data_IF_536653326619
#
_entry.id   IF_536653326619
#
_cell.length_a   1.000
_cell.length_b   1.000
_cell.length_c   1.000
_cell.angle_alpha   90.00
_cell.angle_beta   90.00
_cell.angle_gamma   90.00
#
_symmetry.space_group_name_H-M   'P 1'
#
loop_
_entity.id
_entity.type
_entity.pdbx_description
1 polymer ?
#
# COMPACT_ATOMS: atom_id res chain seq x y z
N UNK A 1 -37.57 3.26 14.08
CA UNK A 1 -36.22 2.48 14.19
C UNK A 1 -35.02 3.16 14.71
N UNK A 2 -34.67 2.47 15.88
CA UNK A 2 -34.00 2.91 16.75
C UNK A 2 -32.55 3.49 15.97
N UNK A 3 -32.08 4.93 15.91
CA UNK A 3 -30.83 4.58 15.45
C UNK A 3 -29.46 4.56 16.15
N UNK A 4 -29.27 3.22 16.36
CA UNK A 4 -27.77 2.58 16.80
C UNK A 4 -27.21 3.57 16.71
N UNK A 5 -26.48 4.01 17.81
CA UNK A 5 -25.45 5.49 18.01
C UNK A 5 -24.36 4.83 17.76
N UNK A 6 -23.46 4.58 16.46
CA UNK A 6 -21.89 4.28 16.49
C UNK A 6 -21.10 4.64 17.42
N UNK A 7 -20.62 3.77 17.95
CA UNK A 7 -19.69 4.82 19.08
C UNK A 7 -18.16 4.61 18.47
N UNK A 8 -17.91 6.07 17.98
CA UNK A 8 -16.33 6.55 17.70
C UNK A 8 -15.52 5.53 18.41
N UNK A 9 -14.37 4.69 18.13
CA UNK A 9 -13.34 4.44 18.48
C UNK A 9 -11.83 6.16 18.36
N UNK A 10 -11.05 5.30 19.68
CA UNK A 10 -10.57 6.72 19.44
C UNK A 10 -8.69 6.06 19.12
N UNK A 11 -8.19 5.79 18.22
CA UNK A 11 -7.00 5.45 17.51
C UNK A 11 -6.01 6.31 17.63
N UNK A 12 -6.84 7.63 18.27
CA UNK A 12 -5.42 8.76 18.62
C UNK A 12 -4.86 8.48 20.30
N UNK A 13 -5.89 8.08 21.16
CA UNK A 13 -5.55 7.77 22.87
C UNK A 13 -4.80 6.11 22.74
N UNK A 14 -6.12 5.21 22.33
CA UNK A 14 -5.59 3.91 22.19
C UNK A 14 -6.48 2.62 22.52
N UNK A 15 -6.71 1.64 21.17
CA UNK A 15 -7.71 0.82 20.96
C UNK A 15 -7.39 -0.59 22.13
N UNK A 16 -8.13 -1.07 23.15
CA UNK A 16 -8.08 -1.87 23.72
C UNK A 16 -8.82 -3.20 23.56
N UNK A 17 -7.82 -4.72 22.81
CA UNK A 17 -8.03 -5.48 22.55
C UNK A 17 -8.41 -6.65 22.87
N UNK A 18 -9.26 -6.82 24.01
CA UNK A 18 -9.63 -8.51 24.36
C UNK A 18 -9.47 -9.53 23.47
N UNK A 19 -8.10 -10.16 24.03
CA UNK A 19 -8.00 -11.61 22.80
C UNK A 19 -8.54 -12.77 24.09
N UNK A 20 -9.67 -13.27 24.08
CA UNK A 20 -10.38 -14.34 24.95
C UNK A 20 -11.71 -13.89 25.40
N UNK A 21 -12.30 -14.72 26.70
CA UNK A 21 -13.38 -14.61 27.18
C UNK A 21 -12.76 -13.80 28.63
N UNK A 22 -14.03 -13.44 28.62
CA UNK A 22 -13.82 -12.44 29.82
C UNK A 22 -13.52 -13.27 31.44
N UNK A 23 -13.38 -14.19 31.05
CA UNK A 23 -13.25 -15.09 32.25
C UNK A 23 -11.97 -15.94 32.28
N UNK A 24 -11.22 -15.99 30.95
CA UNK A 24 -10.19 -16.92 30.13
C UNK A 24 -8.57 -16.33 31.18
N UNK A 25 -7.92 -17.12 30.97
CA UNK A 25 -6.65 -17.02 31.59
C UNK A 25 -5.59 -16.00 30.91
N UNK A 26 -5.14 -14.80 31.54
CA UNK A 26 -4.62 -13.43 31.35
C UNK A 26 -3.17 -13.65 30.34
N UNK A 27 -3.01 -14.61 29.95
CA UNK A 27 -1.98 -15.08 29.36
C UNK A 27 -2.14 -15.37 27.54
N UNK A 28 -1.98 -14.58 26.89
CA UNK A 28 -1.69 -14.18 25.33
C UNK A 28 -0.14 -14.46 24.61
N UNK A 29 -0.57 -15.67 23.67
CA UNK A 29 0.85 -15.72 23.18
C UNK A 29 1.67 -14.98 22.36
N UNK A 30 2.71 -14.82 22.27
CA UNK A 30 3.08 -13.50 21.64
C UNK A 30 3.00 -13.75 20.14
N UNK A 31 2.58 -14.84 19.27
CA UNK A 31 2.30 -14.68 18.34
C UNK A 31 1.07 -14.61 17.99
N UNK A 32 -0.03 -14.15 19.09
CA UNK A 32 -1.25 -14.48 18.78
C UNK A 32 -1.21 -12.95 18.63
N UNK A 33 -0.78 -12.53 19.71
CA UNK A 33 -0.82 -10.76 20.10
C UNK A 33 0.10 -9.99 18.98
N UNK A 34 1.20 -10.73 18.60
CA UNK A 34 2.12 -9.97 16.89
C UNK A 34 0.79 -10.13 15.72
N UNK A 35 0.10 -11.28 15.53
CA UNK A 35 -0.57 -11.42 14.39
C UNK A 35 -1.96 -10.84 14.41
N UNK A 36 -2.47 -10.43 15.86
CA UNK A 36 -3.72 -9.92 15.58
C UNK A 36 -3.46 -8.30 15.55
N UNK A 37 -2.29 -7.78 16.46
CA UNK A 37 -1.39 -6.46 16.06
C UNK A 37 -1.44 -6.24 14.54
N UNK A 38 -0.68 -6.72 13.98
CA UNK A 38 -0.27 -6.75 12.78
C UNK A 38 -1.35 -7.09 11.43
N UNK A 39 -2.21 -7.49 11.74
CA UNK A 39 -3.77 -7.72 11.26
C UNK A 39 -4.41 -6.61 11.16
N UNK A 40 -4.77 -6.12 12.28
CA UNK A 40 -5.08 -4.45 13.01
C UNK A 40 -4.28 -3.40 12.11
N UNK A 41 -2.93 -3.31 11.93
CA UNK A 41 -2.27 -2.23 11.51
C UNK A 41 -2.96 -2.65 9.49
N UNK A 42 -2.44 -3.39 9.08
CA UNK A 42 -2.79 -3.64 7.54
C UNK A 42 -4.24 -3.19 7.30
N UNK A 43 -5.25 -3.49 8.13
CA UNK A 43 -6.24 -2.79 7.70
C UNK A 43 -6.36 -1.42 8.03
N UNK A 44 -6.13 -0.82 8.90
CA UNK A 44 -5.80 0.91 9.47
C UNK A 44 -5.12 1.26 8.10
N UNK A 45 -4.24 0.76 7.18
CA UNK A 45 -3.60 1.03 6.51
C UNK A 45 -4.05 1.07 5.17
N UNK A 46 -4.80 0.02 5.23
CA UNK A 46 -5.50 0.03 3.77
C UNK A 46 -7.28 0.46 3.64
N UNK A 47 -7.58 1.10 4.84
CA UNK A 47 -8.58 1.97 4.90
C UNK A 47 -8.06 3.34 4.73
N UNK A 48 -6.48 4.16 4.84
CA UNK A 48 -6.17 4.71 4.92
C UNK A 48 -5.86 5.05 3.58
N UNK A 49 -5.41 3.90 2.79
CA UNK A 49 -5.01 4.04 1.22
C UNK A 49 -6.30 3.94 0.14
N UNK A 50 -7.34 4.25 0.80
CA UNK A 50 -8.45 4.29 0.11
C UNK A 50 -9.72 5.07 0.45
N UNK A 51 -9.30 5.18 1.64
CA UNK A 51 -10.84 6.07 1.85
C UNK A 51 -10.05 7.72 1.70
N UNK A 52 -9.01 7.22 1.77
CA UNK A 52 -8.13 9.17 1.79
C UNK A 52 -8.43 9.85 0.36
N UNK A 53 -8.74 11.16 0.45
CA UNK A 53 -8.52 11.96 -0.94
C UNK A 53 -7.37 11.94 -1.56
N UNK A 54 -7.23 11.47 -2.96
CA UNK A 54 -6.31 11.01 -3.78
C UNK A 54 -5.46 12.37 -4.36
N UNK A 55 -6.39 13.59 -3.97
CA UNK A 55 -5.78 14.97 -4.15
C UNK A 55 -4.94 15.30 -2.97
N UNK A 56 -4.80 14.75 -1.65
CA UNK A 56 -4.30 15.06 -0.59
C UNK A 56 -2.88 14.26 -0.37
N UNK A 57 -1.56 14.55 -0.57
CA UNK A 57 -0.31 13.94 -0.46
C UNK A 57 -0.61 13.64 1.28
N UNK A 58 -0.97 12.34 1.73
CA UNK A 58 -0.70 11.30 3.05
C UNK A 58 0.18 10.59 3.15
N UNK A 59 1.01 10.82 4.45
CA UNK A 59 2.33 9.92 4.43
C UNK A 59 1.86 9.01 5.17
N UNK A 60 1.13 7.36 4.36
CA UNK A 60 0.81 6.08 5.33
C UNK A 60 1.48 5.93 6.39
N UNK A 61 2.66 5.74 6.87
CA UNK A 61 3.60 5.80 7.88
C UNK A 61 2.69 6.08 8.69
N UNK A 62 2.34 7.44 9.09
CA UNK A 62 1.42 8.30 10.05
C UNK A 62 0.10 7.07 10.86
N UNK A 63 -0.27 6.35 9.66
CA UNK A 63 -1.11 5.49 10.22
C UNK A 63 -0.97 3.85 10.63
N UNK A 64 0.26 3.43 10.86
CA UNK A 64 1.12 2.47 11.30
C UNK A 64 0.63 2.73 12.84
N UNK A 65 0.53 1.40 14.08
CA UNK A 65 0.36 1.14 15.31
C UNK A 65 1.27 1.21 16.33
N UNK A 66 1.26 1.68 17.12
CA UNK A 66 2.45 1.60 18.22
C UNK A 66 1.41 0.73 19.09
N UNK A 67 1.86 -0.68 19.68
CA UNK A 67 1.74 -0.93 20.87
C UNK A 67 2.10 -0.56 22.03
N UNK A 68 1.04 0.06 22.91
CA UNK A 68 1.16 1.24 24.18
C UNK A 68 0.81 0.02 25.16
N UNK A 69 1.11 -1.06 25.35
CA UNK A 69 1.31 -2.31 26.43
C UNK A 69 0.39 -3.33 26.90
N UNK A 70 0.36 -3.23 27.99
CA UNK A 70 -0.32 -4.29 28.38
C UNK A 70 -1.54 -4.45 30.03
N UNK A 71 -2.08 -4.39 30.13
CA UNK A 71 -2.66 -3.82 31.48
C UNK A 71 -3.02 -5.08 32.66
N UNK A 72 -2.85 -4.94 33.95
CA UNK A 72 -2.44 -5.32 34.68
C UNK A 72 -3.66 -6.48 35.07
N UNK A 73 -3.63 -7.94 34.59
CA UNK A 73 -4.49 -9.00 35.42
C UNK A 73 -5.59 -8.73 33.64
N UNK A 74 -5.50 -8.45 32.53
CA UNK A 74 -6.26 -8.79 31.75
C UNK A 74 -5.13 -9.08 30.36
N UNK A 75 -6.17 -10.14 29.41
CA UNK A 75 -5.42 -10.49 28.22
C UNK A 75 -6.21 -9.41 26.95
N UNK A 76 -5.58 -8.08 27.65
CA UNK A 76 -6.06 -6.93 27.05
C UNK A 76 -4.88 -5.98 26.29
N UNK A 77 -4.05 -6.49 25.08
CA UNK A 77 -3.04 -5.42 24.19
C UNK A 77 -3.85 -4.23 24.08
N UNK A 78 -3.07 -3.29 24.39
CA UNK A 78 -3.38 -1.97 23.86
C UNK A 78 -2.63 -1.50 22.74
N UNK A 79 -3.55 -0.94 21.66
CA UNK A 79 -2.74 -0.20 20.06
C UNK A 79 -3.44 1.24 20.50
N UNK A 80 -2.18 2.25 19.62
CA UNK A 80 -2.87 3.20 19.35
C UNK A 80 -1.84 3.82 18.04
N UNK A 81 -2.52 4.76 17.13
CA UNK A 81 -1.54 5.62 16.08
C UNK A 81 -0.38 5.68 16.76
N UNK A 82 0.49 5.88 15.25
CA UNK A 82 2.10 6.58 15.94
C UNK A 82 1.92 7.82 16.62
N UNK A 83 2.56 7.90 17.73
CA UNK A 83 2.80 9.12 18.45
C UNK A 83 3.48 10.00 17.73
N UNK A 84 4.42 9.59 16.98
CA UNK A 84 5.43 10.22 16.98
C UNK A 84 5.84 10.74 14.91
N UNK A 85 4.35 11.11 14.39
CA UNK A 85 4.03 11.23 13.17
C UNK A 85 5.04 11.71 12.60
N UNK A 86 5.61 11.58 11.14
CA UNK A 86 6.27 12.28 10.36
C UNK A 86 5.44 13.72 10.02
N UNK A 87 6.55 14.58 10.07
CA UNK A 87 6.01 15.93 10.12
C UNK A 87 5.49 15.82 8.35
N UNK A 88 4.45 16.75 8.15
CA UNK A 88 3.35 16.58 6.35
C UNK A 88 3.32 17.92 6.07
N UNK A 89 3.14 18.57 5.67
CA UNK A 89 2.57 20.21 5.09
C UNK A 89 1.32 19.67 5.30
N UNK A 90 0.70 18.92 5.24
CA UNK A 90 -0.80 18.65 5.04
C UNK A 90 -1.59 18.69 6.54
N UNK A 91 -2.83 18.47 6.31
CA UNK A 91 -3.61 18.32 7.94
C UNK A 91 -3.71 16.98 8.12
N UNK A 92 -2.52 16.31 8.62
CA UNK A 92 -2.82 14.71 9.01
C UNK A 92 -3.98 14.45 10.27
N UNK A 93 -4.52 15.42 10.91
CA UNK A 93 -5.49 15.42 11.85
C UNK A 93 -6.73 15.37 11.56
N UNK A 94 -7.03 15.90 10.06
CA UNK A 94 -8.05 15.72 9.24
C UNK A 94 -8.18 14.04 8.64
N UNK A 95 -6.91 13.92 8.04
CA UNK A 95 -6.89 12.71 7.45
C UNK A 95 -7.01 11.16 8.48
N UNK A 96 -6.65 11.62 9.28
CA UNK A 96 -6.55 10.18 11.14
C UNK A 96 -7.91 10.62 11.62
N UNK A 97 -8.89 11.20 11.49
CA UNK A 97 -10.57 11.79 11.43
C UNK A 97 -11.05 10.83 10.35
N UNK A 98 -10.53 10.95 9.67
CA UNK A 98 -11.11 10.11 8.70
C UNK A 98 -10.90 8.18 8.03
N UNK A 99 -10.05 8.34 8.78
CA UNK A 99 -9.80 6.94 9.02
C UNK A 99 -10.48 6.60 10.23
N UNK A 100 -10.34 7.18 11.12
CA UNK A 100 -11.01 6.57 12.74
C UNK A 100 -12.37 6.61 12.17
N UNK A 101 -12.99 7.07 11.26
CA UNK A 101 -14.78 7.15 11.65
C UNK A 101 -14.82 6.05 10.37
N UNK A 102 -13.88 5.87 9.45
CA UNK A 102 -14.43 4.32 8.43
C UNK A 102 -13.86 3.32 9.39
N UNK A 103 -13.01 3.31 10.17
CA UNK A 103 -12.55 2.13 10.80
C UNK A 103 -13.68 1.68 11.99
N UNK A 104 -14.06 2.94 12.48
CA UNK A 104 -15.51 2.65 13.28
C UNK A 104 -16.53 1.82 12.86
N UNK A 105 -16.84 2.92 11.86
CA UNK A 105 -18.25 2.24 11.44
C UNK A 105 -17.65 1.10 10.31
N UNK A 106 -16.97 0.49 9.81
CA UNK A 106 -16.25 -1.17 9.88
C UNK A 106 -16.62 -2.07 10.78
N UNK A 107 -15.81 -1.59 12.22
CA UNK A 107 -15.83 -2.44 13.09
C UNK A 107 -17.41 -2.35 13.54
N UNK A 108 -18.38 -1.61 13.59
CA UNK A 108 -19.85 -1.80 13.83
C UNK A 108 -20.49 -2.53 13.09
N UNK A 109 -20.18 -3.07 11.91
CA UNK A 109 -20.80 -3.59 10.44
C UNK A 109 -20.00 -4.98 10.94
N UNK A 110 -18.57 -5.41 11.28
CA UNK A 110 -17.94 -6.57 11.40
C UNK A 110 -18.70 -7.05 13.06
N UNK A 111 -19.16 -6.31 14.00
CA UNK A 111 -19.81 -6.39 15.51
C UNK A 111 -21.59 -6.85 14.98
N UNK A 112 -21.61 -6.63 14.46
CA UNK A 112 -23.26 -6.95 13.97
C UNK A 112 -23.37 -8.58 12.75
N UNK A 113 -22.39 -8.68 12.48
CA UNK A 113 -21.68 -9.48 11.30
C UNK A 113 -22.10 -9.26 9.83
N UNK A 114 -22.32 -7.99 9.36
CA UNK A 114 -23.15 -7.27 8.11
C UNK A 114 -22.11 -7.11 7.21
N UNK A 115 -21.01 -8.00 6.95
CA UNK A 115 -20.32 -7.89 5.72
C UNK A 115 -20.08 -7.18 4.95
N UNK A 116 -21.57 -7.44 3.98
CA UNK A 116 -21.74 -7.40 3.09
C UNK A 116 -21.95 -5.66 2.83
N UNK A 117 -22.16 -5.19 4.09
CA UNK A 117 -22.49 -3.57 3.96
C UNK A 117 -21.11 -3.28 4.03
N UNK A 118 -19.97 -3.87 4.27
CA UNK A 118 -19.11 -3.87 4.16
C UNK A 118 -18.16 -3.53 2.88
N UNK A 119 -18.53 -4.87 2.39
CA UNK A 119 -17.99 -4.74 0.15
C UNK A 119 -18.94 -3.53 -0.31
N UNK A 120 -20.39 -3.42 0.03
CA UNK A 120 -21.03 -2.55 -0.66
C UNK A 120 -20.48 -0.96 -0.69
N UNK A 121 -19.84 -0.71 0.28
CA UNK A 121 -19.14 0.46 0.51
C UNK A 121 -18.37 1.07 -0.63
N UNK A 122 -17.81 -0.04 -1.11
CA UNK A 122 -16.48 0.35 -2.01
C UNK A 122 -17.06 -0.81 -3.59
N UNK A 123 -16.94 0.55 -4.45
CA UNK A 123 -17.66 -0.01 -6.05
C UNK A 123 -16.73 -0.54 -7.00
N UNK A 124 -15.52 -0.18 -6.28
CA UNK A 124 -14.36 -0.79 -7.35
C UNK A 124 -13.74 -2.53 -6.84
N UNK A 125 -13.96 -3.19 -7.63
CA UNK A 125 -13.47 -5.03 -7.28
C UNK A 125 -12.18 -4.80 -7.01
N UNK A 126 -11.57 -4.53 -7.51
CA UNK A 126 -10.05 -4.34 -6.52
C UNK A 126 -9.63 -3.58 -4.86
N UNK A 127 -10.53 -3.01 -4.91
CA UNK A 127 -10.87 -1.87 -3.74
C UNK A 127 -11.45 -2.89 -2.80
N UNK A 128 -12.74 -3.48 -3.42
CA UNK A 128 -13.68 -3.77 -2.27
C UNK A 128 -12.54 -5.46 -1.51
N UNK A 129 -11.78 -5.94 -2.87
CA UNK A 129 -11.57 -7.20 -2.69
C UNK A 129 -10.11 -6.97 -1.45
N UNK A 130 -9.46 -6.43 -1.35
CA UNK A 130 -8.49 -5.84 -0.72
C UNK A 130 -8.54 -5.58 0.73
N UNK A 131 -10.06 -4.40 0.89
CA UNK A 131 -10.45 -4.25 2.14
C UNK A 131 -11.58 -5.36 2.44
N UNK A 132 -12.18 -6.33 1.71
CA UNK A 132 -12.98 -7.50 2.66
C UNK A 132 -11.72 -8.75 2.98
N UNK A 133 -10.41 -8.85 2.11
CA UNK A 133 -9.17 -9.68 2.38
C UNK A 133 -8.59 -8.96 3.88
N UNK A 134 -8.48 -8.06 3.79
CA UNK A 134 -8.25 -7.33 5.11
C UNK A 134 -8.96 -7.03 6.15
N UNK A 135 -10.49 -7.76 6.09
CA UNK A 135 -11.53 -7.63 6.85
C UNK A 135 -10.87 -9.32 7.76
N UNK A 136 -11.28 -10.13 6.35
CA UNK A 136 -10.91 -11.67 6.91
C UNK A 136 -9.82 -12.22 7.48
N UNK A 137 -8.39 -11.29 7.06
CA UNK A 137 -7.79 -11.53 7.85
C UNK A 137 -7.35 -10.89 9.24
N UNK A 138 -8.31 -10.06 9.76
CA UNK A 138 -8.28 -9.07 11.07
C UNK A 138 -9.36 -10.53 11.60
N UNK A 139 -10.13 -10.02 11.64
CA UNK A 139 -11.38 -10.99 11.90
C UNK A 139 -10.78 -12.82 12.13
N UNK A 140 -10.37 -12.95 11.92
CA UNK A 140 -9.34 -14.33 12.21
C UNK A 140 -7.79 -14.70 12.46
N UNK A 141 -7.50 -13.21 13.00
CA UNK A 141 -6.02 -13.08 13.07
C UNK A 141 -5.98 -14.34 14.73
N UNK A 142 -6.59 -14.03 15.59
CA UNK A 142 -6.35 -14.73 16.86
C UNK A 142 -6.65 -16.59 16.36
N UNK A 143 -7.29 -16.81 15.16
CA UNK A 143 -7.14 -18.43 14.90
C UNK A 143 -9.06 -18.43 15.69
N UNK A 144 -9.22 -19.43 16.98
CA UNK A 144 -10.50 -19.94 17.42
C UNK A 144 -11.09 -18.60 18.31
N UNK A 145 -9.88 -18.17 19.09
CA UNK A 145 -10.24 -17.55 20.25
C UNK A 145 -10.93 -16.06 19.51
N UNK A 146 -11.93 -15.80 20.41
CA UNK A 146 -12.76 -14.86 20.79
C UNK A 146 -12.29 -13.28 20.68
N UNK A 147 -12.47 -12.28 19.90
CA UNK A 147 -11.76 -10.99 19.73
C UNK A 147 -12.56 -9.97 20.30
N UNK A 148 -12.37 -8.65 20.75
CA UNK A 148 -13.05 -8.28 21.09
C UNK A 148 -12.50 -6.61 21.43
N UNK A 149 -12.99 -5.71 20.54
CA UNK A 149 -12.53 -4.13 21.30
C UNK A 149 -13.77 -4.00 22.57
N UNK A 150 -13.02 -3.55 23.20
CA UNK A 150 -13.37 -2.96 24.77
C UNK A 150 -13.20 -1.63 25.58
N UNK A 151 -13.70 -1.15 26.23
CA UNK A 151 -13.22 0.62 26.98
C UNK A 151 -13.10 0.10 28.33
N UNK A 152 -12.40 0.84 28.90
CA UNK A 152 -11.72 0.61 30.58
C UNK A 152 -13.03 1.25 31.31
N UNK A 153 -13.44 0.89 32.01
CA UNK A 153 -14.28 1.24 33.23
C UNK A 153 -14.11 1.50 34.58
N UNK A 154 -12.79 1.09 35.05
CA UNK A 154 -12.15 1.61 35.99
C UNK A 154 -11.31 0.44 36.44
N UNK A 155 -11.12 0.07 37.73
CA UNK A 155 -10.28 -1.02 38.46
C UNK A 155 -10.31 -2.36 37.66
N UNK A 156 -9.11 -2.16 36.58
CA UNK A 156 -8.84 -3.52 35.36
C UNK A 156 -10.20 -4.14 34.75
N UNK A 157 -11.49 -3.52 34.95
CA UNK A 157 -12.75 -3.80 34.16
C UNK A 157 -12.99 -2.97 32.82
N UNK A 158 -13.21 -4.18 31.88
CA UNK A 158 -13.31 -3.60 30.71
C UNK A 158 -14.50 -4.20 30.18
N UNK A 159 -15.50 -3.24 29.53
CA UNK A 159 -16.92 -3.51 28.69
C UNK A 159 -16.74 -3.34 27.27
N UNK A 160 -17.30 -4.90 26.94
CA UNK A 160 -17.42 -4.83 25.58
C UNK A 160 -17.96 -3.37 24.76
N UNK A 161 -17.27 -3.19 23.86
CA UNK A 161 -17.73 -2.09 22.40
C UNK A 161 -18.20 -3.10 21.85
N UNK A 162 -17.47 -3.34 21.04
CA UNK A 162 -17.42 -4.40 20.00
C UNK A 162 -17.00 -5.92 19.56
N UNK A 163 -17.81 -6.76 19.85
CA UNK A 163 -17.29 -8.15 19.28
C UNK A 163 -16.64 -8.07 17.78
N UNK A 164 -15.98 -8.19 17.40
CA UNK A 164 -14.56 -8.76 16.28
C UNK A 164 -15.52 -10.39 16.10
N UNK A 165 -16.42 -10.90 15.26
CA UNK A 165 -17.45 -11.81 14.90
C UNK A 165 -16.29 -11.93 13.78
N UNK A 166 -15.97 -13.73 13.77
CA UNK A 166 -15.41 -14.16 12.29
C UNK A 166 -15.95 -14.03 10.95
N UNK A 167 -15.28 -13.50 10.14
CA UNK A 167 -15.36 -13.48 8.82
C UNK A 167 -15.38 -15.13 8.16
N UNK A 168 -16.20 -15.99 7.86
CA UNK A 168 -16.47 -17.37 7.54
C UNK A 168 -15.82 -17.57 6.21
N UNK A 169 -14.86 -18.52 6.10
CA UNK A 169 -14.43 -18.66 4.56
C UNK A 169 -15.72 -18.61 3.18
N UNK A 170 -16.49 -19.25 3.84
CA UNK A 170 -17.88 -19.58 2.96
C UNK A 170 -18.20 -17.99 2.55
N UNK A 171 -18.44 -17.10 2.88
CA UNK A 171 -19.07 -15.70 2.79
C UNK A 171 -18.06 -14.90 2.37
N UNK A 172 -16.51 -15.24 3.13
CA UNK A 172 -15.36 -14.28 2.10
C UNK A 172 -16.06 -14.87 0.86
N UNK A 173 -15.33 -15.78 0.42
CA UNK A 173 -15.48 -16.09 -0.84
C UNK A 173 -16.58 -15.85 -1.75
N UNK A 174 -17.68 -15.39 -1.07
CA UNK A 174 -18.98 -15.19 -2.05
C UNK A 174 -18.41 -13.40 -2.24
N UNK A 175 -18.28 -12.54 -1.40
CA UNK A 175 -17.90 -11.50 -1.07
C UNK A 175 -16.69 -10.79 -1.95
N UNK A 176 -16.01 -11.99 -2.64
CA UNK A 176 -14.70 -11.60 -3.11
C UNK A 176 -15.44 -11.68 -4.51
N UNK A 177 -15.12 -10.45 -5.36
CA UNK A 177 -15.19 -10.95 -6.86
C UNK A 177 -14.09 -11.33 -7.39
N UNK A 178 -14.49 -12.13 -7.63
CA UNK A 178 -13.20 -13.18 -8.62
C UNK A 178 -13.14 -12.42 -10.12
N UNK A 179 -11.99 -12.42 -10.42
CA UNK A 179 -11.49 -11.79 -11.42
C UNK A 179 -12.25 -12.80 -12.67
N UNK A 180 -13.08 -11.97 -13.49
CA UNK A 180 -13.54 -13.00 -14.76
C UNK A 180 -12.41 -12.49 -15.81
N UNK A 181 -11.45 -13.14 -15.70
CA UNK A 181 -10.06 -13.82 -16.81
C UNK A 181 -11.28 -14.24 -17.77
N UNK A 182 -11.06 -13.60 -18.37
CA UNK A 182 -11.74 -13.41 -20.16
C UNK A 182 -10.69 -14.25 -20.30
N UNK A 183 -11.01 -15.70 -20.56
CA UNK A 183 -10.10 -16.81 -21.28
C UNK A 183 -9.82 -16.32 -22.41
N UNK A 184 -8.49 -15.75 -22.58
CA UNK A 184 -8.16 -15.62 -23.48
C UNK A 184 -7.53 -16.55 -24.45
N UNK A 185 -8.64 -17.36 -25.50
CA UNK A 185 -7.74 -18.51 -25.76
C UNK A 185 -6.18 -18.35 -26.61
N UNK A 186 -5.29 -19.53 -26.10
CA UNK A 186 -4.16 -19.47 -26.28
C UNK A 186 -3.32 -18.22 -27.09
N UNK A 187 -2.29 -17.89 -25.61
CA UNK A 187 -1.24 -17.24 -25.75
C UNK A 187 -0.07 -17.98 -25.99
N UNK A 188 0.88 -18.20 -26.98
CA UNK A 188 1.68 -18.65 -27.56
C UNK A 188 2.55 -18.53 -26.18
N UNK A 189 3.38 -19.34 -25.90
CA UNK A 189 4.37 -19.38 -24.33
C UNK A 189 5.69 -18.26 -25.40
N UNK A 190 6.03 -17.20 -24.90
CA UNK A 190 7.14 -16.49 -25.36
C UNK A 190 8.12 -16.58 -24.48
N UNK A 191 9.35 -17.27 -24.99
CA UNK A 191 10.69 -17.42 -24.30
C UNK A 191 10.90 -16.48 -23.14
N UNK A 192 10.83 -16.26 -21.95
CA UNK A 192 11.70 -14.96 -21.28
C UNK A 192 13.36 -15.58 -21.12
N UNK A 193 13.74 -15.27 -22.11
CA UNK A 193 15.31 -14.97 -22.12
C UNK A 193 15.87 -14.23 -20.84
N UNK A 194 16.06 -14.78 -19.33
CA UNK A 194 16.92 -14.29 -18.81
C UNK A 194 18.61 -14.17 -19.44
N UNK A 195 19.06 -13.18 -19.15
CA UNK A 195 20.38 -12.46 -18.96
C UNK A 195 20.95 -12.92 -18.33
N UNK A 196 21.51 -14.00 -18.48
CA UNK A 196 22.76 -14.33 -17.56
C UNK A 196 24.20 -13.86 -17.56
N UNK A 197 24.76 -12.92 -17.14
CA UNK A 197 26.69 -12.65 -17.35
C UNK A 197 27.11 -13.73 -16.80
N UNK A 198 27.59 -14.44 -17.86
CA UNK A 198 28.70 -15.48 -17.88
C UNK A 198 30.11 -15.12 -18.04
N UNK A 199 30.86 -14.94 -16.76
CA UNK A 199 32.04 -14.44 -16.29
C UNK A 199 33.27 -15.58 -16.53
N UNK A 200 33.89 -15.38 -17.66
CA UNK A 200 35.08 -16.69 -18.21
C UNK A 200 35.83 -16.13 -17.46
N UNK A 201 36.60 -17.04 -16.68
CA UNK A 201 38.39 -17.08 -15.61
C UNK A 201 38.63 -18.62 -16.24
N UNK A 202 40.04 -18.09 -16.89
CA UNK A 202 40.99 -18.87 -17.08
C UNK A 202 41.54 -19.61 -16.18
N UNK A 203 42.05 -20.87 -15.71
CA UNK A 203 42.61 -21.49 -14.85
C UNK A 203 44.01 -21.47 -15.66
N UNK A 204 45.17 -21.59 -14.37
CA UNK A 204 47.14 -21.40 -15.21
C UNK A 204 47.19 -22.49 -16.11
N UNK A 205 46.27 -23.53 -16.18
CA UNK A 205 46.42 -24.60 -17.46
C UNK A 205 45.59 -24.65 -18.15
N UNK A 206 44.67 -23.36 -18.79
CA UNK A 206 43.88 -22.92 -19.93
C UNK A 206 42.98 -23.78 -20.11
N UNK A 207 42.08 -24.49 -18.95
CA UNK A 207 40.84 -25.08 -18.82
C UNK A 207 39.64 -23.81 -18.64
N UNK A 208 38.44 -23.80 -19.54
CA UNK A 208 37.19 -22.80 -18.75
C UNK A 208 36.44 -23.96 -17.91
N UNK A 209 36.72 -23.04 -16.45
CA UNK A 209 35.79 -23.38 -15.45
C UNK A 209 34.26 -22.57 -15.56
N UNK A 210 33.46 -23.42 -15.90
CA UNK A 210 31.92 -22.57 -16.24
C UNK A 210 31.06 -22.68 -14.17
N UNK A 211 31.47 -21.09 -13.31
CA UNK A 211 31.26 -21.42 -12.27
C UNK A 211 29.79 -20.36 -12.59
N UNK A 212 28.34 -20.92 -11.76
CA UNK A 212 27.34 -20.83 -11.93
C UNK A 212 27.01 -19.56 -10.60
N UNK A 213 27.41 -18.24 -10.79
CA UNK A 213 27.38 -17.22 -9.27
C UNK A 213 25.59 -17.21 -9.10
N UNK A 214 25.31 -17.44 -8.31
CA UNK A 214 24.40 -16.74 -7.42
C UNK A 214 23.11 -16.43 -8.39
N UNK A 215 21.53 -17.09 -8.43
CA UNK A 215 20.56 -16.90 -8.25
C UNK A 215 19.86 -16.26 -7.35
N UNK A 216 19.68 -14.95 -7.36
CA UNK A 216 19.15 -14.20 -7.03
C UNK A 216 17.59 -14.67 -6.90
N UNK A 217 16.72 -15.27 -5.41
CA UNK A 217 15.31 -14.67 -5.73
C UNK A 217 14.95 -13.65 -6.08
N UNK A 218 13.51 -13.81 -7.09
CA UNK A 218 13.00 -12.67 -7.36
C UNK A 218 12.49 -11.87 -6.54
N UNK A 219 12.39 -11.77 -5.35
CA UNK A 219 11.05 -11.04 -3.86
C UNK A 219 12.00 -9.73 -3.68
N UNK A 220 13.40 -9.96 -3.94
CA UNK A 220 13.92 -8.34 -3.16
C UNK A 220 14.37 -7.93 -4.52
N UNK A 221 14.83 -8.07 -6.13
CA UNK A 221 15.48 -7.02 -6.58
C UNK A 221 14.55 -6.13 -7.48
N UNK A 222 14.76 -4.50 -7.10
CA UNK A 222 14.49 -3.96 -7.84
C UNK A 222 15.14 -3.53 -8.79
N UNK A 223 14.38 -3.75 -9.99
CA UNK A 223 14.78 -3.77 -11.65
C UNK A 223 15.16 -1.79 -11.31
N UNK A 224 16.29 -1.29 -12.44
CA UNK A 224 16.11 -0.22 -12.06
C UNK A 224 16.67 -0.23 -14.00
N UNK A 225 15.47 0.87 -14.58
CA UNK A 225 15.45 1.14 -16.03
C UNK A 225 16.35 2.91 -15.98
N UNK A 226 17.56 2.80 -16.53
CA UNK A 226 18.41 3.68 -16.84
C UNK A 226 18.30 4.41 -18.06
N UNK A 227 17.96 5.50 -18.16
CA UNK A 227 17.26 6.40 -19.23
C UNK A 227 18.18 7.57 -19.67
N UNK A 228 19.08 7.57 -21.15
CA UNK A 228 19.79 8.63 -21.33
C UNK A 228 18.79 9.83 -21.95
N UNK A 229 18.02 9.38 -22.46
CA UNK A 229 16.88 9.76 -23.17
C UNK A 229 15.37 9.47 -23.40
N UNK A 230 13.91 9.87 -23.81
CA UNK A 230 13.07 9.87 -23.64
C UNK A 230 12.28 10.42 -24.93
N UNK A 231 11.78 9.19 -25.57
CA UNK A 231 11.51 9.28 -27.38
C UNK A 231 9.86 9.24 -27.08
N UNK A 232 8.81 10.22 -27.67
CA UNK A 232 7.86 9.78 -28.05
C UNK A 232 7.55 9.79 -29.20
N UNK A 233 6.38 9.96 -29.98
CA UNK A 233 6.08 10.05 -31.99
C UNK A 233 6.65 11.45 -32.20
N UNK A 234 6.64 12.33 -31.27
CA UNK A 234 6.68 14.01 -31.82
C UNK A 234 8.15 14.36 -31.28
N UNK A 235 8.82 14.08 -30.45
CA UNK A 235 9.88 14.49 -29.93
C UNK A 235 10.31 13.54 -29.02
N UNK A 236 11.55 13.70 -29.10
CA UNK A 236 12.95 13.06 -28.41
C UNK A 236 13.75 14.11 -27.20
N UNK A 237 13.57 13.97 -26.04
CA UNK A 237 14.35 14.77 -25.06
C UNK A 237 15.54 14.04 -24.28
N UNK A 238 16.82 14.30 -24.88
CA UNK A 238 17.98 13.92 -24.53
C UNK A 238 18.30 14.65 -22.98
N UNK A 239 18.97 13.63 -22.34
CA UNK A 239 19.51 13.95 -20.53
C UNK A 239 20.53 14.76 -20.80
N UNK A 240 21.62 15.41 -19.46
CA UNK A 240 22.56 15.61 -19.63
C UNK A 240 23.51 14.63 -19.27
N UNK A 241 22.52 13.68 -17.61
CA UNK A 241 22.74 12.63 -17.36
C UNK A 241 21.72 11.74 -17.69
N UNK A 242 21.89 10.18 -17.55
CA UNK A 242 20.85 9.07 -17.41
C UNK A 242 20.42 9.35 -16.33
N UNK A 243 19.38 9.07 -16.46
CA UNK A 243 18.18 8.85 -15.47
C UNK A 243 18.34 7.69 -14.85
N UNK A 244 17.57 7.41 -13.22
CA UNK A 244 17.29 6.10 -12.85
C UNK A 244 15.61 6.09 -12.92
N UNK A 245 15.19 4.87 -13.18
CA UNK A 245 13.85 5.04 -12.76
C UNK A 245 13.73 3.61 -12.21
N UNK A 246 12.75 3.58 -10.92
CA UNK A 246 12.63 2.24 -10.31
C UNK A 246 11.64 1.70 -11.50
N UNK A 247 11.57 0.27 -11.03
CA UNK A 247 10.97 -1.02 -11.94
C UNK A 247 10.69 -1.93 -10.96
N UNK A 248 8.83 -1.93 -10.29
CA UNK A 248 8.69 -3.18 -9.58
C UNK A 248 7.40 -3.40 -10.35
N UNK A 249 7.35 -4.99 -10.21
CA UNK A 249 6.21 -5.85 -10.59
C UNK A 249 4.85 -5.63 -9.27
N UNK A 250 4.11 -4.88 -9.69
CA UNK A 250 2.70 -5.05 -9.14
C UNK A 250 1.54 -5.78 -9.69
N UNK A 251 1.11 -6.64 -8.64
CA UNK A 251 0.12 -8.12 -9.59
C UNK A 251 0.54 -8.30 -10.79
N UNK A 252 0.18 -8.07 -11.93
CA UNK A 252 0.18 -8.47 -12.93
C UNK A 252 1.10 -7.52 -14.27
N UNK A 253 0.78 -6.28 -13.55
CA UNK A 253 1.26 -4.99 -14.39
C UNK A 253 2.88 -5.04 -13.87
N UNK A 254 3.16 -4.20 -14.45
CA UNK A 254 4.85 -3.09 -14.38
C UNK A 254 4.64 -1.80 -14.08
N UNK A 255 4.89 -1.14 -12.85
CA UNK A 255 5.32 0.19 -12.64
C UNK A 255 6.76 0.72 -12.51
N UNK A 256 6.47 2.05 -13.63
CA UNK A 256 7.84 2.29 -13.69
C UNK A 256 7.62 4.12 -12.79
N UNK A 257 8.79 4.24 -11.86
CA UNK A 257 8.32 5.49 -11.15
C UNK A 257 9.76 6.23 -10.95
N UNK A 258 9.63 7.45 -11.09
CA UNK A 258 11.23 8.68 -10.52
C UNK A 258 10.82 8.91 -9.69
N UNK A 259 11.03 9.11 -8.16
CA UNK A 259 10.50 10.33 -7.05
C UNK A 259 10.84 11.38 -7.16
N UNK A 260 12.13 11.71 -8.14
CA UNK A 260 12.44 13.20 -7.82
C UNK A 260 12.05 13.72 -9.26
N UNK A 261 11.65 12.89 -9.96
CA UNK A 261 10.48 14.00 -11.47
C UNK A 261 9.46 14.09 -10.78
N UNK A 262 8.52 12.78 -9.93
CA UNK A 262 7.61 13.00 -9.48
C UNK A 262 6.65 12.05 -10.96
N UNK A 263 7.23 11.02 -11.16
CA UNK A 263 6.79 10.49 -12.57
C UNK A 263 6.29 9.28 -12.26
N UNK A 264 5.15 8.62 -12.32
CA UNK A 264 5.13 7.52 -11.86
C UNK A 264 3.68 6.68 -13.51
N UNK A 265 4.46 5.31 -13.83
CA UNK A 265 3.76 5.05 -14.79
C UNK A 265 3.01 3.85 -14.70
N UNK A 266 2.35 2.79 -15.19
CA UNK A 266 2.03 1.72 -15.39
C UNK A 266 1.62 0.54 -16.35
N UNK A 267 1.72 -0.20 -16.54
CA UNK A 267 1.07 -0.89 -17.83
C UNK A 267 0.98 -2.47 -18.04
N UNK A 268 0.72 -3.04 -18.24
CA UNK A 268 0.66 -4.60 -18.25
C UNK A 268 1.68 -5.47 -18.59
N UNK A 269 2.60 -4.51 -19.26
CA UNK A 269 3.84 -4.80 -19.95
C UNK A 269 4.74 -3.66 -19.66
N UNK A 270 6.20 -4.11 -20.39
CA UNK A 270 7.55 -3.06 -19.63
C UNK A 270 7.41 -1.82 -20.98
N UNK A 271 7.20 -2.28 -22.08
CA UNK A 271 6.55 -1.56 -22.93
C UNK A 271 5.83 -0.11 -23.29
N UNK A 272 4.28 -1.09 -22.73
CA UNK A 272 3.42 0.01 -22.11
C UNK A 272 3.09 1.09 -20.98
N UNK A 273 3.84 0.26 -19.67
CA UNK A 273 4.49 1.18 -18.88
C UNK A 273 5.27 2.59 -19.11
N UNK A 274 6.11 1.95 -20.05
CA UNK A 274 7.32 2.97 -20.82
C UNK A 274 6.98 4.16 -21.96
N UNK A 275 5.87 3.61 -22.57
CA UNK A 275 4.99 4.65 -23.29
C UNK A 275 4.37 5.44 -22.19
N UNK A 276 3.29 5.15 -21.47
CA UNK A 276 2.49 6.01 -20.43
C UNK A 276 3.93 6.72 -19.56
N UNK A 277 4.98 6.54 -19.25
CA UNK A 277 5.90 7.48 -18.82
C UNK A 277 5.79 8.03 -19.52
N UNK A 278 6.74 7.82 -20.53
CA UNK A 278 6.94 9.30 -21.83
C UNK A 278 6.07 10.01 -22.41
N UNK A 279 4.87 9.85 -22.31
CA UNK A 279 3.56 10.90 -22.31
C UNK A 279 3.33 11.30 -21.36
N UNK A 280 3.62 10.74 -20.09
CA UNK A 280 3.44 12.14 -18.68
C UNK A 280 5.02 12.82 -18.58
N UNK A 281 5.68 12.14 -19.18
CA UNK A 281 6.88 13.02 -19.00
C UNK A 281 6.80 14.39 -20.02
N UNK A 282 6.03 13.82 -21.35
CA UNK A 282 6.06 15.01 -22.13
C UNK A 282 4.99 16.07 -21.50
N UNK A 283 3.96 15.64 -21.18
CA UNK A 283 2.85 16.49 -20.70
C UNK A 283 3.15 17.48 -19.74
N UNK A 284 4.07 16.77 -18.91
CA UNK A 284 4.49 17.37 -17.70
C UNK A 284 5.67 18.88 -18.76
N UNK A 285 6.52 17.96 -18.79
CA UNK A 285 7.37 19.32 -19.60
C UNK A 285 6.87 20.04 -19.92
N UNK A 286 6.00 19.89 -21.68
CA UNK A 286 5.24 21.19 -21.85
C UNK A 286 4.42 22.03 -21.22
N UNK A 287 3.71 21.00 -20.12
CA UNK A 287 2.98 22.45 -19.62
C UNK A 287 3.73 23.17 -18.69
N UNK A 288 4.86 23.04 -18.40
CA UNK A 288 5.48 24.06 -17.55
C UNK A 288 6.16 24.73 -18.50
N UNK A 289 6.69 24.42 -19.62
CA UNK A 289 7.64 24.84 -20.20
C UNK A 289 6.62 25.89 -21.54
N UNK A 290 5.61 25.68 -21.40
CA UNK A 290 4.52 26.99 -22.33
C UNK A 290 4.27 28.06 -21.60
N UNK A 291 4.56 27.77 -20.44
CA UNK A 291 3.73 29.06 -19.77
C UNK A 291 4.87 30.37 -19.23
N UNK A 292 4.49 31.12 -19.17
CA UNK A 292 5.70 32.59 -18.49
C UNK A 292 5.59 31.75 -17.07
N UNK A 293 7.45 32.81 -16.66
CA UNK A 293 7.38 32.60 -15.50
C UNK A 293 6.50 33.24 -14.71
N UNK A 294 5.97 34.17 -14.97
CA UNK A 294 5.14 35.18 -14.21
C UNK A 294 3.99 34.59 -13.89
N UNK A 295 3.44 33.30 -14.61
CA UNK A 295 2.58 32.56 -14.14
C UNK A 295 2.51 31.02 -13.64
N UNK A 296 3.91 31.20 -12.88
CA UNK A 296 4.37 30.05 -12.46
C UNK A 296 4.39 30.42 -11.10
N UNK A 297 4.03 29.69 -10.22
CA UNK A 297 4.01 29.82 -8.38
C UNK A 297 5.76 29.64 -8.44
N UNK A 298 6.37 30.24 -7.41
CA UNK A 298 7.78 29.99 -7.31
C UNK A 298 8.31 28.26 -7.19
N UNK A 299 7.10 27.04 -6.45
CA UNK A 299 7.63 26.48 -6.20
C UNK A 299 7.63 25.98 -8.29
N UNK A 300 6.55 25.74 -8.56
CA UNK A 300 6.80 25.50 -10.32
C UNK A 300 7.41 26.49 -11.16
N UNK A 301 8.05 27.57 -10.79
CA UNK A 301 9.63 27.97 -11.15
C UNK A 301 10.83 27.05 -10.96
N UNK A 302 10.68 26.65 -9.70
CA UNK A 302 11.61 25.83 -9.34
C UNK A 302 11.56 24.59 -10.16
N UNK A 303 10.50 23.62 -9.89
CA UNK A 303 10.62 22.63 -10.89
C UNK A 303 10.71 22.59 -12.30
N UNK A 304 10.17 23.48 -13.44
CA UNK A 304 10.38 24.11 -14.31
C UNK A 304 12.12 24.70 -14.64
N UNK A 305 12.43 24.78 -13.73
CA UNK A 305 14.20 25.15 -13.76
C UNK A 305 15.09 23.72 -13.62
N UNK A 306 13.94 22.63 -12.64
CA UNK A 306 14.95 21.68 -12.66
C UNK A 306 14.90 20.24 -14.16
N UNK A 307 13.82 20.51 -14.42
CA UNK A 307 13.63 19.59 -16.17
C UNK A 307 14.47 20.39 -16.76
N UNK A 308 14.56 21.89 -17.02
CA UNK A 308 15.26 22.28 -18.11
C UNK A 308 16.48 22.02 -17.70
N UNK A 309 17.25 22.07 -16.48
CA UNK A 309 18.57 21.26 -16.03
C UNK A 309 19.17 20.23 -16.98
N UNK A 310 17.83 19.21 -16.44
CA UNK A 310 18.31 17.64 -16.56
C UNK A 310 18.38 17.30 -18.21
N UNK A 311 17.53 18.43 -18.89
CA UNK A 311 17.22 18.20 -20.32
C UNK A 311 18.72 18.94 -20.75
N UNK A 312 19.20 18.16 -22.01
CA UNK A 312 20.33 18.87 -22.60
C UNK A 312 19.45 19.42 -24.08
N UNK A 313 18.77 19.23 -24.43
CA UNK A 313 18.33 18.86 -25.63
C UNK A 313 16.74 18.56 -26.30
N UNK A 314 15.96 18.89 -27.21
CA UNK A 314 14.60 18.98 -27.01
C UNK A 314 14.59 19.06 -28.78
N UNK A 315 14.56 17.61 -29.15
CA UNK A 315 14.17 17.41 -30.35
C UNK A 315 13.02 17.38 -31.15
N UNK A 316 12.14 17.94 -32.23
CA UNK A 316 11.12 17.51 -32.62
C UNK A 316 11.29 16.56 -33.74
N UNK A 317 10.16 15.56 -33.96
CA UNK A 317 10.28 14.68 -35.32
C UNK A 317 9.52 15.08 -36.54
#
# INVERSE_FOLDING_TARGET
MSKTKIQTLDLEKEILIRIGKENDDHAISWDVLKNVGNKLEDLILTIAKYNLDSAVPVNLDNFKLDFSGFYNGSAVPAFRLNTHPIPSLFNEDKARKVVIANFSNLVSNVDKGNYQAIADEYTMPGVKNDIIHKVYEFTNSAGTTPVAIVAREGNNKFRKVYSIRRLNKAVYDQLIVKDQFLLMEDVVPYESTAVARVIFKKNKAGKLLRKTSEIYKDKEATLSLKLDRIETDKVTYNFNIAILFQLYQEGKGIIIENEQLDLYASGLTTEEAKLSLFDQFDHSYKRLNDLKNNQLSAFLLNVKRYYNFIIKSVTNK
#
